data_IF_084405695267
#
_entry.id   IF_084405695267
#
_cell.length_a   1.000
_cell.length_b   1.000
_cell.length_c   1.000
_cell.angle_alpha   90.00
_cell.angle_beta   90.00
_cell.angle_gamma   90.00
#
_symmetry.space_group_name_H-M   'P 1'
#
loop_
_entity.id
_entity.type
_entity.pdbx_description
1 polymer ?
#
# COMPACT_ATOMS: atom_id res chain seq x y z
N UNK A 1 -2.61 -4.90 16.54
CA UNK A 1 -1.98 -4.43 15.50
C UNK A 1 -1.37 -4.73 14.49
N UNK A 2 -2.14 -3.94 13.60
CA UNK A 2 -1.35 -4.31 11.91
C UNK A 2 -0.27 -3.57 11.94
N UNK A 3 0.68 -3.75 10.71
CA UNK A 3 1.90 -3.04 10.22
C UNK A 3 2.52 -3.66 9.11
N UNK A 4 3.42 -2.62 8.47
CA UNK A 4 4.09 -3.05 7.27
C UNK A 4 5.42 -3.37 7.41
N UNK A 5 6.06 -4.51 7.53
CA UNK A 5 7.12 -5.26 7.59
C UNK A 5 8.20 -4.79 6.01
N UNK A 6 9.31 -4.50 6.01
CA UNK A 6 9.90 -4.76 4.72
C UNK A 6 11.20 -5.31 5.07
N UNK A 7 11.36 -6.24 4.00
CA UNK A 7 12.50 -7.47 3.70
C UNK A 7 13.33 -6.79 2.22
N UNK A 8 13.71 -6.00 2.16
CA UNK A 8 14.64 -5.88 0.90
C UNK A 8 13.82 -4.96 -0.02
N UNK A 9 13.25 -5.53 -1.31
CA UNK A 9 12.76 -5.57 -2.33
C UNK A 9 11.21 -5.56 -2.03
N UNK A 10 10.70 -6.20 -0.95
CA UNK A 10 9.58 -7.06 -0.77
C UNK A 10 9.02 -6.80 0.56
N UNK A 11 7.72 -6.18 0.93
CA UNK A 11 6.59 -6.28 2.20
C UNK A 11 6.49 -7.26 2.46
N UNK A 12 6.15 -6.61 3.47
CA UNK A 12 4.61 -8.59 4.24
C UNK A 12 3.98 -6.82 5.24
N UNK A 13 2.40 -7.53 5.19
CA UNK A 13 1.62 -7.24 6.45
C UNK A 13 1.44 -7.97 7.24
N UNK A 14 1.81 -7.04 8.57
CA UNK A 14 2.07 -7.87 9.51
C UNK A 14 1.20 -7.83 10.96
N UNK A 15 0.44 -8.48 11.57
CA UNK A 15 -0.12 -7.94 12.81
C UNK A 15 0.34 -8.83 14.10
N UNK A 16 0.08 -8.43 15.13
CA UNK A 16 0.13 -9.30 16.59
C UNK A 16 -1.15 -9.50 16.72
N UNK A 17 -1.15 -11.03 17.56
CA UNK A 17 -2.63 -11.22 18.10
C UNK A 17 -2.21 -11.43 19.49
N UNK A 18 -3.04 -11.28 19.97
CA UNK A 18 -2.79 -12.02 21.48
C UNK A 18 -3.32 -12.98 21.94
N UNK A 19 -3.06 -14.44 21.97
CA UNK A 19 -3.72 -15.40 22.12
C UNK A 19 -3.04 -16.22 22.91
N UNK A 20 -4.35 -17.00 24.04
CA UNK A 20 -3.88 -17.84 24.98
C UNK A 20 -2.66 -17.06 26.18
N UNK A 21 -3.21 -15.92 26.44
CA UNK A 21 -1.84 -15.09 27.40
C UNK A 21 -0.47 -14.57 26.45
N UNK A 22 0.04 -14.93 25.30
CA UNK A 22 1.09 -14.69 24.57
C UNK A 22 0.53 -13.94 23.32
N UNK A 23 1.63 -13.17 23.14
CA UNK A 23 1.63 -12.27 21.86
C UNK A 23 2.17 -13.35 20.60
N UNK A 24 1.78 -13.71 19.56
CA UNK A 24 2.07 -14.26 18.69
C UNK A 24 2.01 -13.17 17.13
N UNK A 25 2.94 -13.26 16.11
CA UNK A 25 2.70 -12.48 15.19
C UNK A 25 2.21 -13.40 14.48
N UNK A 26 1.52 -12.34 13.19
CA UNK A 26 0.98 -13.06 11.64
C UNK A 26 1.48 -12.91 10.58
N UNK A 27 1.96 -12.96 9.26
CA UNK A 27 2.04 -12.63 8.15
C UNK A 27 0.69 -12.44 7.76
N UNK A 28 -0.08 -11.49 7.25
CA UNK A 28 -1.64 -11.26 6.95
C UNK A 28 -1.21 -11.34 5.34
N UNK A 29 -0.40 -10.58 4.92
CA UNK A 29 -0.02 -10.73 3.00
C UNK A 29 1.57 -10.48 2.67
N UNK A 30 1.93 -11.04 1.40
CA UNK A 30 3.28 -10.55 1.27
C UNK A 30 2.99 -10.05 -0.16
N UNK A 31 3.75 -8.65 0.27
CA UNK A 31 3.35 -7.98 -1.28
C UNK A 31 5.46 -8.21 -1.90
N UNK A 32 4.95 -8.58 -3.30
CA UNK A 32 6.18 -9.07 -3.87
C UNK A 32 6.63 -7.56 -4.87
N UNK A 33 7.69 -7.20 -4.22
CA UNK A 33 7.84 -5.83 -5.37
C UNK A 33 6.26 -5.31 -6.32
N UNK A 34 5.49 -5.23 -6.10
CA UNK A 34 4.24 -4.57 -6.66
C UNK A 34 3.61 -3.14 -5.88
N UNK A 35 3.93 -3.20 -4.40
CA UNK A 35 3.91 -2.67 -3.52
C UNK A 35 2.74 -1.62 -3.33
N UNK A 36 1.68 -2.42 -4.07
CA UNK A 36 -0.13 -2.16 -3.96
C UNK A 36 -1.37 -3.18 -3.39
N UNK A 37 -1.88 -2.22 -2.82
CA UNK A 37 -2.53 -2.75 -2.00
C UNK A 37 -4.04 -3.26 -2.63
N UNK A 38 -4.38 -4.26 -3.06
CA UNK A 38 -5.25 -4.49 -4.63
C UNK A 38 -6.68 -4.77 -3.05
N UNK A 39 -7.50 -4.27 -3.55
CA UNK A 39 -9.34 -4.01 -3.06
C UNK A 39 -9.20 -6.23 -2.39
N UNK A 40 -8.91 -7.32 -3.78
CA UNK A 40 -9.12 -8.62 -3.31
C UNK A 40 -8.19 -9.05 -2.51
N UNK A 41 -6.66 -8.55 -2.02
CA UNK A 41 -6.21 -8.76 -0.91
C UNK A 41 -6.80 -8.17 0.21
N UNK A 42 -7.27 -7.00 0.51
CA UNK A 42 -8.15 -6.66 1.66
C UNK A 42 -9.18 -7.39 2.03
N UNK A 43 -10.18 -7.71 1.38
CA UNK A 43 -11.31 -8.75 1.79
C UNK A 43 -10.70 -9.85 2.01
N UNK A 44 -9.65 -10.35 1.20
CA UNK A 44 -9.12 -12.02 1.83
C UNK A 44 -8.53 -11.94 2.97
N UNK A 45 -7.63 -10.37 3.86
CA UNK A 45 -7.35 -10.46 4.95
C UNK A 45 -8.62 -10.20 6.28
N UNK A 46 -9.52 -9.35 5.49
CA UNK A 46 -10.76 -8.95 6.41
C UNK A 46 -11.88 -10.38 6.83
N UNK A 47 -11.54 -10.94 6.19
CA UNK A 47 -12.43 -12.95 6.13
C UNK A 47 -11.41 -13.45 7.10
N UNK A 48 -9.88 -13.67 6.70
CA UNK A 48 -9.46 -14.53 7.34
C UNK A 48 -9.34 -14.07 8.95
N UNK A 49 -9.32 -12.72 9.13
CA UNK A 49 -8.69 -12.04 10.32
C UNK A 49 -9.66 -11.18 10.54
N UNK A 50 -11.28 -11.33 11.20
CA UNK A 50 -12.11 -10.34 10.91
C UNK A 50 -12.57 -9.76 12.44
N UNK A 51 -10.92 -10.17 13.25
CA UNK A 51 -11.06 -9.92 14.76
C UNK A 51 -9.76 -8.32 14.65
N UNK A 52 -9.32 -8.30 13.42
CA UNK A 52 -8.37 -6.97 13.56
C UNK A 52 -9.11 -6.05 12.75
N UNK A 53 -8.31 -5.17 13.60
CA UNK A 53 -8.87 -3.39 13.38
C UNK A 53 -7.35 -3.05 12.76
N UNK A 54 -7.93 -2.89 10.90
CA UNK A 54 -6.21 -2.51 10.36
C UNK A 54 -6.35 -0.99 9.36
N UNK A 55 -5.80 -0.08 9.95
CA UNK A 55 -5.90 0.90 9.07
C UNK A 55 -5.09 0.32 7.73
N UNK A 56 -6.11 0.62 7.05
CA UNK A 56 -5.71 0.44 5.42
C UNK A 56 -5.20 1.74 4.98
N UNK A 57 -4.90 2.95 5.35
CA UNK A 57 -4.48 4.03 4.77
C UNK A 57 -3.26 4.21 5.26
N UNK A 58 -2.58 4.01 6.70
CA UNK A 58 -1.44 3.84 6.98
C UNK A 58 -0.83 3.05 6.17
N UNK A 59 -1.42 1.94 6.09
CA UNK A 59 -0.80 0.82 5.27
C UNK A 59 -0.37 0.84 3.51
N UNK A 60 -1.28 1.43 2.81
CA UNK A 60 -1.33 2.16 1.70
C UNK A 60 0.02 3.21 1.71
N UNK A 61 -0.15 4.29 2.47
CA UNK A 61 1.39 5.16 2.99
C UNK A 61 2.83 4.43 3.50
N UNK A 62 2.35 3.47 4.18
CA UNK A 62 3.60 2.26 3.96
C UNK A 62 4.43 1.89 2.79
N UNK A 63 3.45 1.23 2.14
CA UNK A 63 3.71 1.09 0.87
C UNK A 63 3.85 1.34 -0.07
N UNK A 64 3.88 2.56 -0.16
CA UNK A 64 3.97 4.04 -0.91
C UNK A 64 5.82 4.53 -0.91
N UNK A 65 5.66 4.47 0.68
CA UNK A 65 7.28 5.14 1.02
C UNK A 65 8.17 4.17 0.90
N UNK A 66 7.84 2.94 0.75
CA UNK A 66 8.93 2.16 0.12
C UNK A 66 9.54 1.25 1.16
N UNK A 67 10.72 0.85 1.19
CA UNK A 67 11.98 0.16 1.83
C UNK A 67 12.53 1.54 2.63
N UNK A 68 12.56 1.34 3.69
CA UNK A 68 13.27 2.48 4.87
C UNK A 68 14.35 2.82 4.16
N UNK A 69 15.52 2.03 3.15
CA UNK A 69 16.74 2.34 2.59
C UNK A 69 15.80 3.16 1.37
N UNK A 70 14.88 3.31 0.22
CA UNK A 70 14.79 3.91 -0.83
C UNK A 70 14.76 5.36 -0.08
N UNK A 71 15.20 5.97 -2.09
CA UNK A 71 15.40 7.70 -1.59
C UNK A 71 13.85 7.86 -1.57
N UNK A 72 13.74 8.78 -0.81
CA UNK A 72 12.15 9.57 -0.32
C UNK A 72 11.66 9.92 -1.86
N UNK A 73 10.37 9.55 -1.48
CA UNK A 73 10.02 9.97 -3.07
C UNK A 73 9.59 11.44 -3.38
N UNK A 74 9.60 12.15 -4.60
CA UNK A 74 8.63 13.33 -4.81
C UNK A 74 7.47 13.53 -4.05
N UNK A 75 7.23 15.20 -3.48
CA UNK A 75 5.50 14.80 -2.80
C UNK A 75 4.68 14.73 -3.77
N UNK A 76 4.83 14.71 -5.07
CA UNK A 76 3.82 14.53 -6.18
C UNK A 76 3.61 12.94 -6.33
N UNK A 77 4.62 12.02 -5.73
CA UNK A 77 4.54 10.64 -5.53
C UNK A 77 3.41 9.83 -4.70
N UNK A 78 4.04 10.99 -3.58
CA UNK A 78 3.24 10.71 -2.13
C UNK A 78 1.42 11.03 -2.84
N UNK A 79 1.42 12.23 -3.19
CA UNK A 79 -0.11 12.67 -3.62
C UNK A 79 -0.63 11.34 -4.89
N UNK A 80 0.50 10.48 -5.41
CA UNK A 80 -0.66 9.38 -6.17
C UNK A 80 -0.94 7.98 -5.77
N UNK A 81 -0.12 8.02 -4.45
CA UNK A 81 -0.44 6.57 -3.60
C UNK A 81 -1.85 6.73 -3.23
N UNK A 82 -2.22 8.37 -2.38
CA UNK A 82 -3.61 8.32 -1.86
C UNK A 82 -4.45 8.04 -2.45
N UNK A 83 -3.95 8.75 -4.27
CA UNK A 83 -5.03 8.82 -5.28
C UNK A 83 -5.55 7.52 -5.34
N UNK A 84 -4.58 6.57 -6.06
CA UNK A 84 -4.29 5.63 -6.10
C UNK A 84 -5.65 4.61 -5.12
N UNK A 85 -5.70 4.79 -4.07
CA UNK A 85 -5.73 4.07 -2.86
C UNK A 85 -7.59 4.50 -2.62
N UNK A 86 -7.70 6.07 -3.10
CA UNK A 86 -9.28 6.21 -3.45
C UNK A 86 -10.00 5.90 -4.45
N UNK A 87 -9.01 5.88 -5.77
CA UNK A 87 -9.61 5.47 -6.84
C UNK A 87 -9.90 4.02 -6.79
N UNK A 88 -9.37 3.26 -6.10
CA UNK A 88 -9.28 1.65 -6.11
C UNK A 88 -11.19 1.76 -4.46
N UNK A 89 -10.97 2.22 -3.95
CA UNK A 89 -11.94 2.39 -3.14
C UNK A 89 -13.47 2.80 -3.52
N UNK A 90 -13.36 4.20 -4.38
CA UNK A 90 -14.44 4.74 -5.03
C UNK A 90 -14.82 3.45 -6.02
N UNK A 91 -13.91 2.35 -7.21
CA UNK A 91 -14.14 1.09 -7.61
C UNK A 91 -15.32 0.26 -6.96
N UNK A 92 -14.91 0.34 -5.77
CA UNK A 92 -15.42 -0.92 -5.01
C UNK A 92 -16.96 -0.43 -4.33
N UNK A 93 -17.23 1.00 -4.82
CA UNK A 93 -18.20 1.42 -3.78
C UNK A 93 -19.45 0.86 -4.70
N UNK A 94 -21.11 0.55 -4.22
CA UNK A 94 -21.94 0.43 -5.18
C UNK A 94 -22.97 1.35 -5.74
N UNK A 95 -22.36 2.78 -5.84
CA UNK A 95 -22.92 3.98 -6.13
C UNK A 95 -21.66 4.09 -7.57
N UNK A 96 -22.07 3.95 -8.81
CA UNK A 96 -21.79 3.84 -9.94
C UNK A 96 -21.95 2.55 -10.95
N UNK A 97 -22.25 2.85 -12.52
CA UNK A 97 -21.81 1.98 -13.17
C UNK A 97 -20.77 1.30 -13.60
N UNK A 98 -21.13 0.15 -14.01
CA UNK A 98 -19.71 -0.99 -14.44
C UNK A 98 -18.76 -0.60 -15.15
N UNK A 99 -18.89 0.44 -15.61
CA UNK A 99 -17.63 1.02 -17.06
C UNK A 99 -17.15 2.22 -15.70
N UNK A 100 -18.13 2.77 -14.74
CA UNK A 100 -17.27 3.89 -14.39
C UNK A 100 -16.58 3.25 -13.07
N UNK A 101 -16.48 1.99 -12.78
CA UNK A 101 -15.96 1.29 -11.63
C UNK A 101 -14.72 0.93 -12.87
N UNK A 102 -14.88 0.26 -13.94
CA UNK A 102 -13.78 -0.63 -14.36
C UNK A 102 -12.64 1.02 -14.60
N UNK A 103 -13.09 1.76 -15.26
CA UNK A 103 -11.99 3.20 -15.91
C UNK A 103 -11.56 3.86 -14.32
N UNK A 104 -11.71 3.87 -13.06
CA UNK A 104 -11.39 4.08 -11.44
C UNK A 104 -10.14 2.90 -11.49
N UNK A 105 -10.64 1.62 -11.61
CA UNK A 105 -9.54 0.52 -11.84
C UNK A 105 -8.30 0.95 -12.57
N UNK A 106 -8.66 1.36 -14.06
CA UNK A 106 -7.84 1.44 -14.94
C UNK A 106 -6.87 2.40 -14.37
N UNK A 107 -7.76 3.53 -14.01
CA UNK A 107 -6.58 4.85 -13.94
C UNK A 107 -6.27 4.57 -12.49
N UNK A 108 -6.35 3.86 -11.38
CA UNK A 108 -5.44 3.25 -10.49
C UNK A 108 -4.25 2.51 -10.78
N UNK A 109 -4.09 1.20 -11.48
CA UNK A 109 -3.56 0.31 -12.35
C UNK A 109 -2.01 1.30 -13.17
N UNK A 110 -2.82 2.78 -13.70
CA UNK A 110 -1.70 3.71 -14.44
C UNK A 110 -1.06 4.29 -13.30
N UNK A 111 -1.61 4.52 -12.23
CA UNK A 111 -1.04 5.25 -10.95
C UNK A 111 0.48 4.51 -10.69
N UNK A 112 -0.20 3.33 -10.33
CA UNK A 112 0.25 2.06 -9.78
C UNK A 112 1.97 2.15 -10.15
N UNK A 113 1.51 1.83 -11.51
CA UNK A 113 2.83 1.50 -12.89
C UNK A 113 3.50 2.53 -12.76
N UNK A 114 3.14 3.97 -12.65
CA UNK A 114 3.94 5.48 -12.83
C UNK A 114 5.02 5.57 -11.82
N UNK A 115 4.10 5.05 -10.58
CA UNK A 115 4.88 5.12 -9.56
C UNK A 115 6.17 3.93 -9.17
N UNK A 116 6.18 2.61 -10.07
CA UNK A 116 6.97 1.81 -10.23
C UNK A 116 8.20 2.09 -10.81
N UNK A 117 7.66 2.95 -11.68
CA UNK A 117 8.70 3.55 -12.92
C UNK A 117 9.55 4.51 -12.26
N UNK A 118 9.18 5.48 -11.32
CA UNK A 118 9.82 6.67 -10.95
C UNK A 118 11.18 6.35 -10.40
N UNK A 119 12.34 7.47 -11.32
CA UNK A 119 13.89 7.07 -10.53
C UNK A 119 13.76 7.33 -9.13
N UNK A 120 14.65 6.65 -8.30
CA UNK A 120 14.56 7.45 -7.00
C UNK A 120 15.45 8.79 -6.98
N UNK A 121 15.12 9.76 -6.13
CA UNK A 121 15.69 10.90 -6.25
C UNK A 121 16.95 11.14 -5.97
N UNK A 122 17.20 11.75 -7.18
CA UNK A 122 19.28 12.06 -6.88
C UNK A 122 19.46 12.97 -5.89
N UNK A 123 20.34 13.12 -4.66
CA UNK A 123 20.33 14.33 -4.15
C UNK A 123 21.45 14.99 -4.75
N UNK A 124 21.06 15.65 -5.98
CA UNK A 124 21.23 16.52 -6.58
C UNK A 124 20.99 18.48 -6.28
N UNK A 125 21.93 18.51 -5.28
CA UNK A 125 21.69 20.09 -4.61
C UNK A 125 22.32 19.89 -3.11
N UNK A 126 23.34 19.11 -2.60
CA UNK A 126 24.59 19.41 -1.61
C UNK A 126 25.91 19.37 -1.86
N UNK A 127 26.11 20.65 -2.95
CA UNK A 127 27.58 21.44 -2.45
C UNK A 127 27.02 22.94 -2.23
N UNK A 128 27.01 23.44 -1.00
CA UNK A 128 27.50 25.17 -0.82
C UNK A 128 28.36 25.42 -1.21
N UNK A 129 28.19 26.65 -1.96
CA UNK A 129 29.37 27.40 -2.71
C UNK A 129 31.31 27.26 -2.22
#
# INVERSE_FOLDING_TARGET
MAWVRWRGKSAQLVATVWEHGRSRQHVLANFHGAYSLSWSLRESVERNFPALSIDWMAVADALAQGPPEALPLSMAAWDWARVEYHLQVWAHQPWGDTHERASLRAAAAVLSSWRSRQPPLDHENSKPE
#
